data_IF_699842983047
#
_entry.id   IF_699842983047
#
_cell.length_a   1.000
_cell.length_b   1.000
_cell.length_c   1.000
_cell.angle_alpha   90.00
_cell.angle_beta   90.00
_cell.angle_gamma   90.00
#
_symmetry.space_group_name_H-M   'P 1'
#
loop_
_entity.id
_entity.type
_entity.pdbx_description
1 polymer ?
#
# COMPACT_ATOMS: atom_id res chain seq x y z
N UNK A 1 -13.89 -42.49 19.48
CA UNK A 1 -15.23 -42.75 18.65
C UNK A 1 -15.74 -41.35 18.32
N UNK A 2 -16.85 -40.81 17.11
CA UNK A 2 -17.63 -40.29 16.56
C UNK A 2 -18.89 -39.83 17.72
N UNK A 3 -19.63 -38.52 17.74
CA UNK A 3 -20.89 -38.15 18.33
C UNK A 3 -21.14 -38.65 17.14
N UNK A 4 -22.71 -39.03 17.73
CA UNK A 4 -23.76 -39.53 16.75
C UNK A 4 -24.26 -38.73 16.18
N UNK A 5 -24.68 -37.68 17.44
CA UNK A 5 -25.58 -36.49 16.99
C UNK A 5 -24.93 -35.51 16.05
N UNK A 6 -23.62 -35.03 16.14
CA UNK A 6 -22.91 -34.06 15.64
C UNK A 6 -22.52 -34.44 14.88
N UNK A 7 -21.64 -35.39 15.00
CA UNK A 7 -20.16 -36.16 14.00
C UNK A 7 -19.15 -35.09 14.59
N UNK A 8 -19.22 -34.62 15.67
CA UNK A 8 -17.61 -34.21 15.81
C UNK A 8 -16.84 -35.77 16.53
N UNK A 9 -15.50 -35.59 16.45
CA UNK A 9 -14.83 -36.79 16.93
C UNK A 9 -14.67 -36.37 18.36
N UNK A 10 -14.80 -37.10 19.45
CA UNK A 10 -14.60 -37.19 20.72
C UNK A 10 -13.70 -38.79 21.07
N UNK A 11 -12.94 -38.42 22.20
CA UNK A 11 -11.63 -39.26 22.80
C UNK A 11 -12.88 -40.50 23.98
N UNK A 12 -12.42 -41.45 23.48
CA UNK A 12 -13.13 -42.81 23.70
C UNK A 12 -13.57 -42.99 25.18
N UNK A 13 -12.96 -41.91 26.21
CA UNK A 13 -13.18 -41.67 27.70
C UNK A 13 -14.39 -40.52 28.04
N UNK A 14 -14.57 -40.37 27.02
CA UNK A 14 -15.54 -38.66 27.84
C UNK A 14 -17.02 -39.42 27.66
N UNK A 15 -17.49 -38.62 28.69
CA UNK A 15 -18.99 -38.90 29.56
C UNK A 15 -19.85 -38.09 28.57
N UNK A 16 -19.63 -37.17 27.91
CA UNK A 16 -20.49 -36.65 27.48
C UNK A 16 -19.90 -35.54 26.14
N UNK A 17 -20.64 -35.67 24.65
CA UNK A 17 -20.11 -34.81 23.78
C UNK A 17 -19.28 -33.19 24.18
N UNK A 18 -18.49 -32.28 23.79
CA UNK A 18 -18.10 -31.38 24.22
C UNK A 18 -18.95 -29.80 23.27
N UNK A 19 -18.94 -30.58 22.41
CA UNK A 19 -19.97 -29.83 21.22
C UNK A 19 -21.71 -29.69 21.59
N UNK A 20 -21.86 -30.71 21.67
CA UNK A 20 -23.82 -30.91 21.96
C UNK A 20 -24.04 -31.04 23.41
N UNK A 21 -23.52 -32.25 24.15
CA UNK A 21 -23.67 -31.73 25.47
C UNK A 21 -24.37 -33.63 25.72
N UNK A 22 -24.33 -33.95 23.90
CA UNK A 22 -25.33 -35.62 24.44
C UNK A 22 -24.20 -36.48 24.80
N UNK A 23 -24.64 -37.23 25.99
CA UNK A 23 -24.03 -37.85 26.34
C UNK A 23 -23.78 -39.32 25.73
N UNK A 24 -22.93 -39.82 26.26
CA UNK A 24 -22.01 -40.86 25.26
C UNK A 24 -21.59 -41.92 25.85
N UNK A 25 -21.57 -42.04 27.36
CA UNK A 25 -21.40 -43.55 28.40
C UNK A 25 -22.29 -42.69 29.57
N UNK A 26 -23.07 -44.67 29.55
CA UNK A 26 -23.67 -44.55 31.01
C UNK A 26 -22.80 -44.17 32.12
N UNK A 27 -23.29 -43.13 33.29
CA UNK A 27 -22.75 -42.69 34.09
C UNK A 27 -22.79 -43.98 35.45
N UNK A 28 -21.87 -44.61 35.43
CA UNK A 28 -21.50 -46.06 36.91
C UNK A 28 -21.94 -45.61 38.17
N UNK A 29 -22.43 -45.89 38.86
CA UNK A 29 -23.48 -45.90 40.21
C UNK A 29 -22.43 -46.11 41.02
N UNK A 30 -21.99 -44.81 41.57
CA UNK A 30 -21.36 -45.76 43.06
C UNK A 30 -21.82 -45.36 44.04
N UNK A 31 -21.18 -46.02 45.34
CA UNK A 31 -21.76 -45.59 46.47
C UNK A 31 -21.90 -44.48 47.19
N UNK A 32 -22.76 -43.87 47.69
CA UNK A 32 -22.65 -42.32 48.46
C UNK A 32 -22.07 -42.47 49.43
N UNK A 33 -21.29 -43.39 49.98
CA UNK A 33 -20.80 -43.12 50.95
C UNK A 33 -19.29 -43.74 51.06
N UNK A 34 -18.59 -44.67 50.45
CA UNK A 34 -17.66 -44.77 50.04
C UNK A 34 -16.77 -45.50 48.44
N UNK A 35 -17.97 -45.26 47.76
CA UNK A 35 -17.29 -44.97 46.73
C UNK A 35 -17.51 -45.50 45.40
N UNK A 36 -17.72 -46.57 46.33
CA UNK A 36 -17.31 -48.11 45.52
C UNK A 36 -18.13 -47.82 44.41
N UNK A 37 -17.96 -48.58 42.89
CA UNK A 37 -18.56 -48.66 41.82
C UNK A 37 -19.82 -49.87 42.02
N UNK A 38 -21.09 -49.91 42.01
CA UNK A 38 -21.85 -50.43 42.25
C UNK A 38 -22.53 -51.19 40.82
N UNK A 39 -23.42 -52.23 40.46
CA UNK A 39 -24.09 -52.87 39.33
C UNK A 39 -25.50 -51.89 39.46
N UNK A 40 -26.21 -51.34 38.41
CA UNK A 40 -27.32 -51.09 38.56
C UNK A 40 -28.61 -51.08 39.11
N UNK A 41 -28.43 -52.51 39.29
CA UNK A 41 -29.81 -52.98 40.42
C UNK A 41 -29.43 -53.08 42.35
N UNK A 42 -27.64 -52.96 42.35
CA UNK A 42 -27.46 -52.69 43.79
C UNK A 42 -28.47 -51.29 44.84
N UNK A 43 -29.20 -51.55 45.30
CA UNK A 43 -29.88 -51.22 46.38
C UNK A 43 -29.12 -51.23 47.74
N UNK A 44 -28.05 -51.96 48.26
CA UNK A 44 -27.41 -51.39 49.34
C UNK A 44 -26.05 -51.94 48.84
N UNK A 45 -25.07 -51.00 49.13
CA UNK A 45 -23.65 -51.35 49.46
C UNK A 45 -22.76 -52.20 49.80
N UNK A 46 -22.43 -53.60 49.41
CA UNK A 46 -22.38 -54.52 49.69
C UNK A 46 -20.98 -54.86 50.36
N UNK A 47 -19.93 -53.39 50.70
CA UNK A 47 -18.41 -53.53 51.55
C UNK A 47 -18.75 -52.50 52.19
N UNK A 48 -19.58 -51.17 52.37
CA UNK A 48 -20.54 -50.60 53.98
C UNK A 48 -21.20 -50.89 54.25
N UNK A 49 -22.41 -51.59 53.55
CA UNK A 49 -24.13 -51.73 54.41
C UNK A 49 -24.88 -50.57 53.96
N UNK A 50 -24.63 -49.27 53.25
CA UNK A 50 -25.31 -48.49 52.99
C UNK A 50 -26.79 -48.75 51.78
N UNK A 51 -27.91 -48.73 52.52
CA UNK A 51 -29.16 -48.40 51.73
C UNK A 51 -28.56 -47.11 50.97
N UNK A 52 -29.07 -47.40 49.01
CA UNK A 52 -28.78 -46.48 48.07
C UNK A 52 -30.33 -46.37 47.85
N UNK A 53 -31.37 -45.02 48.80
CA UNK A 53 -32.18 -44.64 48.66
C UNK A 53 -32.31 -43.97 47.30
N UNK A 54 -32.67 -44.25 46.27
CA UNK A 54 -33.90 -43.32 45.06
C UNK A 54 -34.94 -42.70 45.56
N UNK A 55 -34.69 -41.50 45.72
CA UNK A 55 -35.33 -40.25 45.41
C UNK A 55 -35.84 -40.18 44.00
N UNK A 56 -36.68 -40.48 43.73
CA UNK A 56 -37.30 -39.89 42.46
C UNK A 56 -37.62 -38.06 42.79
N UNK A 57 -36.76 -37.68 41.92
CA UNK A 57 -36.65 -36.11 42.11
C UNK A 57 -37.90 -35.87 41.25
N UNK A 58 -39.36 -35.48 41.35
CA UNK A 58 -40.26 -35.19 40.75
C UNK A 58 -39.85 -33.87 40.84
N UNK A 59 -38.88 -32.71 39.61
CA UNK A 59 -39.03 -31.78 39.33
C UNK A 59 -40.35 -31.25 38.75
N UNK A 60 -40.67 -30.88 39.87
CA UNK A 60 -42.00 -29.13 39.40
C UNK A 60 -41.24 -28.24 38.66
N UNK A 61 -41.51 -28.54 36.95
CA UNK A 61 -41.25 -27.42 36.23
C UNK A 61 -42.09 -26.19 36.56
N UNK A 62 -41.22 -25.26 36.80
CA UNK A 62 -41.66 -23.74 37.60
C UNK A 62 -41.69 -23.18 35.90
N UNK A 63 -41.83 -23.79 35.01
CA UNK A 63 -41.98 -22.96 33.42
C UNK A 63 -43.55 -23.57 33.09
N UNK A 64 -44.09 -24.53 33.78
CA UNK A 64 -45.44 -25.21 33.66
C UNK A 64 -46.76 -23.98 33.53
N UNK A 65 -47.28 -24.19 32.13
CA UNK A 65 -48.16 -23.11 31.77
C UNK A 65 -47.42 -21.44 31.53
N UNK A 66 -46.47 -21.05 31.62
CA UNK A 66 -45.92 -19.85 31.41
C UNK A 66 -46.20 -19.44 30.43
N UNK A 67 -46.55 -20.01 29.31
CA UNK A 67 -46.74 -19.41 27.82
C UNK A 67 -47.76 -19.27 27.87
N UNK A 68 -49.11 -19.34 28.80
CA UNK A 68 -50.39 -19.07 29.50
C UNK A 68 -50.57 -17.27 29.36
N UNK A 69 -49.48 -16.93 30.04
CA UNK A 69 -49.42 -15.34 30.54
C UNK A 69 -50.03 -14.94 29.24
N UNK A 70 -50.81 -13.95 29.37
CA UNK A 70 -51.11 -12.86 28.29
C UNK A 70 -50.25 -12.04 28.42
N UNK A 71 -49.22 -11.42 29.09
CA UNK A 71 -47.95 -10.54 29.15
C UNK A 71 -46.95 -11.02 28.13
N UNK A 72 -46.69 -12.57 28.17
CA UNK A 72 -45.97 -12.86 26.76
C UNK A 72 -46.43 -12.49 25.46
N UNK A 73 -48.09 -12.85 25.15
CA UNK A 73 -48.50 -12.77 24.06
C UNK A 73 -48.49 -10.99 23.93
N UNK A 74 -48.72 -10.19 24.81
CA UNK A 74 -48.56 -8.33 24.45
C UNK A 74 -47.41 -8.37 24.39
N UNK A 75 -46.02 -8.93 24.79
CA UNK A 75 -44.67 -8.76 24.50
C UNK A 75 -44.32 -9.12 22.70
N UNK A 76 -44.74 -10.68 22.29
CA UNK A 76 -44.73 -11.10 21.33
C UNK A 76 -45.38 -10.39 20.08
N UNK A 77 -46.76 -9.94 20.54
CA UNK A 77 -47.65 -9.03 19.57
C UNK A 77 -46.77 -7.46 19.32
N UNK A 78 -46.34 -7.01 20.18
CA UNK A 78 -45.40 -5.60 20.12
C UNK A 78 -44.23 -5.45 19.47
N UNK A 79 -43.40 -7.24 19.65
CA UNK A 79 -42.45 -7.41 18.91
C UNK A 79 -42.93 -7.74 17.05
N UNK A 80 -43.76 -8.16 17.26
CA UNK A 80 -44.49 -8.53 15.65
C UNK A 80 -44.77 -7.27 14.78
N UNK A 81 -45.24 -6.10 15.58
CA UNK A 81 -45.67 -4.93 15.60
C UNK A 81 -44.75 -3.67 14.76
N UNK A 82 -43.35 -4.28 15.64
CA UNK A 82 -42.07 -3.25 15.70
C UNK A 82 -41.21 -3.73 14.32
N UNK A 83 -41.59 -5.39 14.31
CA UNK A 83 -41.00 -5.80 13.44
C UNK A 83 -41.50 -5.47 11.94
N UNK A 84 -43.08 -5.34 11.75
CA UNK A 84 -43.70 -4.84 10.82
C UNK A 84 -43.58 -3.51 10.19
N UNK A 85 -43.29 -2.64 11.56
CA UNK A 85 -43.02 -1.22 11.46
C UNK A 85 -41.58 -1.03 10.47
N UNK A 86 -40.69 -2.07 11.16
CA UNK A 86 -38.83 -1.66 11.15
C UNK A 86 -39.36 -2.27 9.26
N UNK A 87 -39.46 -3.23 8.86
CA UNK A 87 -40.14 -3.84 7.90
C UNK A 87 -40.85 -2.97 6.40
N UNK A 88 -41.34 -2.08 7.04
CA UNK A 88 -42.22 -1.34 6.75
C UNK A 88 -41.71 -0.26 6.54
N UNK A 89 -40.60 0.09 7.18
CA UNK A 89 -39.56 1.49 7.13
C UNK A 89 -38.71 1.21 6.22
N UNK A 90 -38.06 0.17 6.25
CA UNK A 90 -36.72 -0.32 5.36
C UNK A 90 -37.56 -0.57 3.64
N UNK A 91 -38.69 -1.17 3.54
CA UNK A 91 -39.34 -0.74 2.16
C UNK A 91 -39.67 0.45 1.84
N UNK A 92 -40.18 1.34 2.36
CA UNK A 92 -40.21 3.06 2.11
C UNK A 92 -38.79 3.90 2.16
N UNK A 93 -37.51 3.40 2.78
CA UNK A 93 -36.62 4.25 3.13
C UNK A 93 -35.93 3.06 2.87
N UNK A 94 -35.51 2.85 1.73
CA UNK A 94 -34.32 1.48 1.09
C UNK A 94 -33.09 2.23 1.46
N UNK A 95 -32.52 0.99 2.64
CA UNK A 95 -30.92 1.01 2.55
C UNK A 95 -30.63 1.18 1.80
N UNK A 96 -30.41 2.48 0.89
CA UNK A 96 -29.17 2.81 0.15
C UNK A 96 -27.94 1.50 0.53
N UNK A 97 -27.64 0.40 -0.29
CA UNK A 97 -26.30 0.03 -0.27
C UNK A 97 -25.67 1.08 -0.08
N UNK A 98 -24.75 1.41 0.50
CA UNK A 98 -23.38 2.49 0.19
C UNK A 98 -22.69 1.17 -1.11
N UNK A 99 -22.93 1.21 -2.36
CA UNK A 99 -22.15 1.18 -3.39
C UNK A 99 -21.55 2.60 -3.16
N UNK A 100 -20.22 2.55 -2.37
CA UNK A 100 -19.31 3.31 -2.70
C UNK A 100 -19.51 4.04 -3.65
N UNK A 101 -20.47 5.06 -3.74
CA UNK A 101 -19.89 6.62 -4.78
C UNK A 101 -18.69 7.06 -4.51
N UNK A 102 -17.52 5.74 -5.02
CA UNK A 102 -16.26 6.20 -5.27
C UNK A 102 -16.31 7.78 -5.59
N UNK A 103 -16.04 8.46 -4.75
CA UNK A 103 -15.51 9.85 -5.68
C UNK A 103 -14.29 9.70 -6.09
N UNK A 104 -14.86 9.55 -7.73
CA UNK A 104 -14.16 9.92 -8.58
C UNK A 104 -12.71 10.12 -7.95
N UNK A 105 -11.49 9.79 -7.96
CA UNK A 105 -10.25 9.83 -7.31
C UNK A 105 -9.70 11.11 -7.95
N UNK A 106 -9.76 12.30 -7.52
CA UNK A 106 -9.10 13.22 -8.33
C UNK A 106 -7.73 14.12 -8.21
N UNK A 107 -7.01 13.67 -8.58
CA UNK A 107 -5.47 14.31 -9.27
C UNK A 107 -5.86 15.48 -8.77
N UNK A 108 -4.96 16.01 -7.98
CA UNK A 108 -4.63 17.25 -7.08
C UNK A 108 -3.36 18.17 -7.30
N UNK A 109 -3.49 18.97 -7.52
CA UNK A 109 -1.79 20.01 -6.79
C UNK A 109 -1.01 20.50 -8.05
N UNK A 110 -0.31 21.23 -8.00
CA UNK A 110 0.98 21.58 -8.72
C UNK A 110 1.74 20.59 -8.55
N UNK A 111 2.85 19.92 -10.13
CA UNK A 111 3.15 19.14 -10.23
C UNK A 111 4.60 20.28 -10.22
N UNK A 112 5.55 19.86 -8.94
CA UNK A 112 6.60 20.52 -8.86
C UNK A 112 7.88 20.08 -9.74
N UNK A 113 8.54 20.65 -10.73
CA UNK A 113 9.65 19.92 -11.61
C UNK A 113 10.64 19.07 -10.71
N UNK A 114 10.85 19.12 -9.09
CA UNK A 114 11.66 18.47 -8.36
C UNK A 114 11.07 16.80 -8.52
N UNK A 115 9.42 16.92 -8.16
CA UNK A 115 9.31 15.89 -7.50
C UNK A 115 9.47 14.47 -9.47
N UNK A 116 9.15 15.04 -10.19
CA UNK A 116 9.43 14.63 -11.98
C UNK A 116 10.37 14.17 -11.75
N UNK A 117 11.59 14.78 -11.76
CA UNK A 117 12.97 14.34 -11.42
C UNK A 117 13.22 13.38 -10.60
N UNK A 118 13.03 13.47 -9.59
CA UNK A 118 13.23 12.69 -8.40
C UNK A 118 12.30 11.22 -8.74
N UNK A 119 11.29 11.04 -9.49
CA UNK A 119 10.85 9.86 -10.28
C UNK A 119 11.33 9.09 -10.82
N UNK A 120 12.39 9.38 -11.09
CA UNK A 120 13.24 8.84 -12.45
C UNK A 120 14.52 8.21 -11.45
N UNK A 121 14.53 7.96 -10.39
CA UNK A 121 15.28 6.91 -9.06
C UNK A 121 14.01 5.77 -9.39
N UNK A 122 12.98 5.85 -9.59
CA UNK A 122 11.49 4.98 -9.47
C UNK A 122 11.08 4.54 -11.28
N UNK A 123 12.08 4.96 -12.09
CA UNK A 123 11.63 4.46 -13.16
C UNK A 123 10.85 5.34 -14.21
N UNK A 124 10.23 6.47 -13.42
CA UNK A 124 9.49 7.93 -14.20
C UNK A 124 8.59 7.49 -14.82
N UNK A 125 7.34 6.62 -14.34
CA UNK A 125 6.46 6.06 -14.85
C UNK A 125 5.36 7.00 -14.72
N UNK A 126 5.33 7.70 -14.00
CA UNK A 126 4.23 8.53 -14.21
C UNK A 126 4.45 9.91 -14.40
N UNK A 127 3.52 10.56 -14.93
CA UNK A 127 3.57 12.19 -15.65
C UNK A 127 2.10 12.57 -15.61
N UNK A 128 1.70 13.93 -15.52
CA UNK A 128 0.39 14.91 -15.76
C UNK A 128 0.68 15.86 -16.14
N UNK A 129 -0.35 16.44 -17.02
CA UNK A 129 -0.20 17.62 -17.44
C UNK A 129 -1.51 18.36 -16.99
N UNK A 130 -2.51 19.31 -17.06
CA UNK A 130 -3.36 19.69 -16.39
C UNK A 130 -4.96 19.13 -17.17
N UNK A 131 -4.95 18.50 -18.01
CA UNK A 131 -6.06 17.08 -18.00
C UNK A 131 -6.02 16.37 -18.12
N UNK A 132 -4.42 15.55 -18.60
CA UNK A 132 -4.20 14.22 -18.43
C UNK A 132 -3.56 13.65 -17.55
N UNK A 133 -3.65 12.21 -16.79
CA UNK A 133 -3.08 11.21 -16.53
C UNK A 133 -1.82 10.71 -17.29
N UNK A 134 -0.78 10.86 -17.54
CA UNK A 134 0.12 9.63 -18.45
C UNK A 134 0.61 8.45 -17.04
N UNK A 135 0.52 7.25 -17.78
CA UNK A 135 0.92 6.03 -16.77
C UNK A 135 1.78 5.14 -17.45
N UNK A 136 3.13 4.41 -17.33
CA UNK A 136 3.16 2.97 -17.79
C UNK A 136 3.10 2.13 -17.30
N UNK A 137 2.27 1.34 -17.79
CA UNK A 137 1.85 -0.19 -17.39
C UNK A 137 2.44 -1.47 -18.36
N UNK A 138 3.09 -2.45 -17.92
CA UNK A 138 3.21 -3.49 -19.07
C UNK A 138 3.96 -2.93 -20.40
N UNK A 139 4.77 -2.09 -19.88
CA UNK A 139 5.52 -1.67 -21.25
C UNK A 139 4.33 -0.67 -22.18
N UNK A 140 3.48 -0.05 -21.49
CA UNK A 140 2.28 0.75 -22.70
C UNK A 140 2.48 2.51 -21.93
N UNK A 141 2.49 3.15 -22.98
CA UNK A 141 1.77 4.31 -22.04
C UNK A 141 0.48 4.47 -22.05
N UNK A 142 -0.40 4.49 -20.86
CA UNK A 142 -1.74 5.03 -20.73
C UNK A 142 -1.93 6.41 -20.80
N UNK A 143 -2.53 7.04 -21.10
CA UNK A 143 -3.37 8.28 -21.08
C UNK A 143 -4.67 8.14 -20.09
N UNK A 144 -5.31 9.07 -19.51
CA UNK A 144 -6.56 9.09 -18.47
C UNK A 144 -6.64 10.37 -18.18
N UNK A 145 -8.02 11.12 -18.05
CA UNK A 145 -8.20 12.07 -18.01
C UNK A 145 -8.15 12.27 -16.48
N UNK A 146 -7.94 13.61 -16.06
CA UNK A 146 -8.12 13.78 -14.58
C UNK A 146 -8.80 12.98 -13.14
N UNK A 147 -9.55 13.58 -13.90
CA UNK A 147 -11.26 13.05 -13.55
C UNK A 147 -11.88 11.73 -13.14
N UNK A 148 -11.81 11.29 -14.52
CA UNK A 148 -11.92 9.65 -14.98
C UNK A 148 -11.06 8.51 -14.98
N UNK A 149 -10.04 8.17 -13.83
CA UNK A 149 -8.60 7.36 -14.09
C UNK A 149 -9.27 5.81 -13.64
N UNK A 150 -10.65 5.80 -13.92
CA UNK A 150 -11.17 4.40 -14.37
C UNK A 150 -10.69 3.79 -15.63
N UNK A 151 -10.70 5.49 -16.58
CA UNK A 151 -11.08 4.52 -18.27
C UNK A 151 -9.41 5.39 -18.44
N UNK A 152 -9.13 4.23 -19.34
CA UNK A 152 -7.80 4.80 -20.04
C UNK A 152 -7.38 3.99 -21.78
N UNK A 153 -6.49 5.20 -22.49
CA UNK A 153 -6.08 4.70 -23.47
C UNK A 153 -4.81 3.92 -23.72
N UNK A 154 -4.26 3.28 -24.48
CA UNK A 154 -2.95 2.97 -24.98
C UNK A 154 -2.87 4.50 -25.81
N UNK A 155 -1.85 4.99 -25.20
CA UNK A 155 -1.08 5.95 -26.14
C UNK A 155 0.27 5.86 -26.77
N UNK A 156 1.05 4.92 -26.20
CA UNK A 156 1.88 4.42 -27.44
C UNK A 156 2.77 2.85 -26.65
N UNK A 157 2.91 2.13 -27.41
CA UNK A 157 3.30 0.33 -27.56
C UNK A 157 4.13 0.07 -26.87
N UNK A 158 5.27 1.03 -26.90
CA UNK A 158 6.86 0.81 -26.46
C UNK A 158 7.46 1.67 -25.71
N UNK A 159 7.01 2.01 -24.17
CA UNK A 159 7.39 2.81 -23.32
C UNK A 159 7.63 2.30 -21.95
N UNK A 160 8.64 2.34 -21.66
CA UNK A 160 9.43 1.78 -19.90
C UNK A 160 8.95 2.85 -19.33
N UNK A 161 9.29 4.08 -19.25
CA UNK A 161 9.31 5.47 -18.63
C UNK A 161 9.96 6.39 -18.95
N UNK A 162 11.07 7.23 -18.26
CA UNK A 162 11.26 8.37 -17.72
C UNK A 162 10.71 9.32 -18.18
N UNK A 163 9.35 9.26 -18.37
CA UNK A 163 8.32 10.13 -18.79
C UNK A 163 8.52 11.87 -18.23
N UNK A 164 8.69 12.65 -19.58
CA UNK A 164 8.94 14.20 -19.21
C UNK A 164 7.59 15.00 -20.66
N UNK A 165 7.72 15.92 -19.95
CA UNK A 165 6.75 16.82 -21.17
C UNK A 165 7.25 18.06 -21.18
N UNK A 166 7.24 18.90 -22.38
CA UNK A 166 7.59 20.55 -22.77
C UNK A 166 7.25 20.32 -23.68
N UNK A 167 6.80 21.60 -24.05
CA UNK A 167 6.09 22.64 -24.96
C UNK A 167 4.99 21.51 -25.75
N UNK A 168 4.18 20.78 -25.26
CA UNK A 168 3.42 19.76 -26.19
C UNK A 168 4.17 18.58 -26.82
N UNK A 169 4.85 18.55 -26.45
CA UNK A 169 5.74 16.97 -26.60
C UNK A 169 6.78 15.97 -25.27
N UNK A 170 5.71 15.01 -25.70
CA UNK A 170 6.15 14.00 -24.59
C UNK A 170 7.29 13.20 -24.43
N UNK A 171 8.35 13.22 -23.62
CA UNK A 171 9.28 12.11 -23.75
C UNK A 171 9.13 11.31 -23.45
N UNK A 172 10.20 9.94 -23.64
CA UNK A 172 9.78 8.67 -22.79
C UNK A 172 11.09 8.03 -23.63
N UNK A 173 11.47 7.06 -22.76
CA UNK A 173 11.74 5.52 -23.18
C UNK A 173 11.83 4.74 -23.79
N UNK A 174 11.60 4.16 -25.01
CA UNK A 174 11.31 2.54 -25.07
C UNK A 174 11.98 1.42 -24.49
N UNK A 175 11.58 0.43 -25.25
CA UNK A 175 12.49 -0.86 -24.81
C UNK A 175 13.86 -1.42 -24.85
N UNK A 176 14.40 -0.68 -25.45
CA UNK A 176 15.95 -0.49 -26.00
C UNK A 176 16.36 0.38 -25.77
N UNK A 177 15.84 1.54 -24.81
CA UNK A 177 16.42 2.85 -23.74
C UNK A 177 16.66 3.58 -24.75
N UNK A 178 16.48 4.13 -26.03
CA UNK A 178 16.24 5.09 -26.88
C UNK A 178 15.12 6.18 -26.11
N UNK A 179 15.94 7.19 -26.35
CA UNK A 179 14.89 8.37 -25.80
C UNK A 179 14.02 9.02 -26.87
N UNK A 180 12.67 8.52 -27.15
CA UNK A 180 11.73 9.23 -27.97
C UNK A 180 10.88 10.46 -27.88
N UNK A 181 10.64 11.28 -28.56
CA UNK A 181 9.59 12.95 -28.64
C UNK A 181 8.86 12.30 -29.68
N UNK A 182 8.06 12.39 -28.97
CA UNK A 182 6.05 12.49 -29.22
C UNK A 182 5.43 13.79 -28.94
N UNK A 183 5.33 14.14 -30.53
CA UNK A 183 4.30 15.45 -30.62
C UNK A 183 3.38 14.92 -30.04
N UNK A 184 2.21 15.51 -28.89
CA UNK A 184 0.80 15.16 -29.05
C UNK A 184 -0.12 16.07 -29.99
N UNK A 185 0.51 16.97 -31.09
CA UNK A 185 -0.74 17.18 -31.50
C UNK A 185 -0.80 16.46 -33.06
N UNK A 186 0.43 16.30 -33.84
CA UNK A 186 0.66 15.64 -34.95
C UNK A 186 0.83 14.25 -34.74
N UNK A 187 0.93 14.05 -33.33
CA UNK A 187 0.92 12.40 -33.64
C UNK A 187 2.04 11.66 -33.97
N UNK A 188 3.41 12.48 -34.29
CA UNK A 188 4.52 11.97 -34.80
C UNK A 188 5.98 11.29 -33.85
N UNK A 189 6.51 10.64 -33.48
CA UNK A 189 7.47 10.06 -33.11
C UNK A 189 8.47 10.61 -33.99
N UNK A 190 9.49 10.62 -33.06
CA UNK A 190 10.96 11.07 -33.37
C UNK A 190 12.24 10.79 -32.23
N UNK A 191 13.17 9.67 -32.57
CA UNK A 191 14.21 9.27 -31.67
C UNK A 191 15.22 10.32 -31.22
N UNK A 192 15.55 10.56 -30.36
CA UNK A 192 16.70 11.53 -29.70
C UNK A 192 17.62 11.52 -29.41
N UNK A 193 17.73 10.45 -28.63
CA UNK A 193 18.76 9.65 -28.22
C UNK A 193 19.05 8.24 -28.23
N UNK A 194 20.14 7.42 -28.21
CA UNK A 194 20.20 6.09 -28.24
C UNK A 194 20.79 5.87 -27.03
N UNK A 195 20.36 4.23 -26.13
CA UNK A 195 20.56 3.63 -25.19
C UNK A 195 20.74 4.96 -24.19
N UNK A 196 19.75 5.03 -23.33
CA UNK A 196 20.09 6.18 -22.44
C UNK A 196 19.08 5.46 -21.05
N UNK A 197 19.99 6.31 -20.00
CA UNK A 197 19.55 6.04 -19.00
C UNK A 197 19.37 7.15 -17.85
N UNK A 198 18.34 7.02 -17.12
CA UNK A 198 17.75 8.75 -16.18
C UNK A 198 17.47 10.03 -16.65
N UNK A 199 17.22 9.65 -18.25
CA UNK A 199 17.09 10.94 -18.51
C UNK A 199 16.22 12.08 -17.99
N UNK A 200 16.18 13.57 -18.22
CA UNK A 200 15.38 14.36 -17.45
C UNK A 200 15.73 15.89 -18.69
N UNK A 201 14.55 16.30 -18.56
CA UNK A 201 14.72 17.42 -19.48
C UNK A 201 14.25 18.33 -18.91
N UNK A 202 15.18 19.64 -18.76
CA UNK A 202 15.09 21.25 -18.26
C UNK A 202 15.66 21.73 -19.09
N UNK A 203 14.85 23.22 -19.04
CA UNK A 203 15.10 24.38 -19.79
C UNK A 203 15.71 23.76 -21.63
N UNK A 204 15.02 22.98 -22.06
CA UNK A 204 15.18 22.36 -24.01
C UNK A 204 16.97 21.99 -23.26
N UNK A 205 17.35 21.46 -22.44
CA UNK A 205 18.11 20.84 -22.20
C UNK A 205 18.15 19.21 -21.53
N UNK A 206 18.53 18.15 -21.84
CA UNK A 206 18.32 16.89 -21.80
C UNK A 206 19.70 16.71 -21.20
N UNK A 207 19.81 15.84 -19.89
CA UNK A 207 20.48 15.56 -18.65
C UNK A 207 20.47 13.84 -18.78
N UNK A 208 21.54 12.97 -19.34
CA UNK A 208 21.19 11.49 -18.98
C UNK A 208 22.11 11.05 -18.98
N UNK A 209 22.35 9.15 -18.32
CA UNK A 209 23.59 8.89 -18.26
C UNK A 209 23.34 8.24 -19.54
N UNK A 210 24.78 7.85 -20.34
CA UNK A 210 25.33 7.20 -21.42
C UNK A 210 25.69 5.55 -20.97
N UNK A 211 24.91 5.20 -21.52
CA UNK A 211 24.99 3.43 -21.43
C UNK A 211 26.61 3.00 -21.66
N UNK A 212 26.73 3.19 -23.17
CA UNK A 212 27.72 3.29 -23.76
C UNK A 212 29.20 3.74 -23.93
N UNK A 213 29.09 4.62 -23.10
CA UNK A 213 30.43 5.42 -22.35
C UNK A 213 30.60 5.16 -20.70
N UNK A 214 30.39 4.11 -19.98
CA UNK A 214 31.18 3.91 -18.91
C UNK A 214 30.08 4.68 -17.97
N UNK A 215 28.98 4.38 -18.08
CA UNK A 215 27.81 5.24 -17.60
C UNK A 215 27.98 6.44 -16.91
N UNK A 216 28.59 7.62 -17.79
CA UNK A 216 29.16 8.42 -17.80
C UNK A 216 28.15 9.68 -18.10
N UNK A 217 27.93 11.10 -16.70
CA UNK A 217 26.36 11.66 -17.24
C UNK A 217 26.89 12.93 -18.43
N UNK A 218 25.94 13.44 -19.31
CA UNK A 218 25.98 13.80 -20.15
C UNK A 218 25.08 15.36 -20.19
N UNK A 219 24.99 16.21 -21.31
CA UNK A 219 24.41 17.02 -21.24
C UNK A 219 23.83 17.48 -23.00
N UNK A 220 22.46 17.35 -23.35
CA UNK A 220 22.30 16.97 -24.63
C UNK A 220 20.96 18.25 -24.92
N UNK A 221 21.28 19.32 -25.93
CA UNK A 221 20.51 20.73 -25.95
C UNK A 221 19.67 20.22 -27.03
N UNK A 222 18.97 20.48 -27.16
CA UNK A 222 17.54 20.20 -28.08
C UNK A 222 17.33 21.33 -29.08
N UNK A 223 18.47 22.77 -28.83
CA UNK A 223 18.22 23.80 -29.29
C UNK A 223 19.07 23.98 -30.72
N UNK A 224 20.14 23.04 -30.27
CA UNK A 224 21.43 23.29 -31.58
C UNK A 224 22.35 21.67 -31.92
N UNK A 225 21.60 21.37 -31.21
CA UNK A 225 21.43 19.37 -30.77
C UNK A 225 23.37 18.77 -30.31
N UNK A 226 23.93 20.37 -29.76
CA UNK A 226 25.15 20.15 -29.10
C UNK A 226 24.81 18.90 -27.52
N UNK A 227 26.08 18.12 -27.77
CA UNK A 227 26.55 16.91 -26.83
C UNK A 227 27.51 17.01 -26.36
N UNK A 228 27.68 17.10 -24.62
CA UNK A 228 28.63 17.55 -24.04
C UNK A 228 28.67 16.24 -22.98
N UNK A 229 29.89 15.83 -22.54
CA UNK A 229 29.91 15.00 -21.21
C UNK A 229 30.27 15.93 -20.47
N UNK A 230 29.93 15.77 -19.00
CA UNK A 230 29.64 16.07 -17.65
C UNK A 230 30.81 15.58 -16.90
N UNK A 231 30.89 14.23 -17.06
CA UNK A 231 32.11 13.60 -15.82
C UNK A 231 32.40 12.97 -16.73
N UNK A 232 33.38 11.98 -16.22
CA UNK A 232 33.90 10.54 -16.66
C UNK A 232 34.08 9.16 -15.47
N UNK A 233 32.84 9.79 -14.43
CA UNK A 233 32.28 8.55 -13.49
C UNK A 233 31.05 8.41 -13.82
N UNK A 234 30.99 6.61 -13.35
CA UNK A 234 29.62 5.85 -13.26
C UNK A 234 28.29 6.51 -12.22
N UNK A 235 27.59 7.38 -13.14
CA UNK A 235 26.31 7.81 -12.53
C UNK A 235 25.24 7.53 -12.76
N UNK A 236 24.34 7.34 -11.70
CA UNK A 236 22.96 6.97 -11.55
C UNK A 236 21.95 7.83 -10.55
N UNK A 237 20.82 7.57 -10.95
CA UNK A 237 19.76 8.05 -10.18
C UNK A 237 19.68 9.72 -10.18
N UNK A 238 19.70 10.44 -11.32
CA UNK A 238 20.20 11.63 -12.10
C UNK A 238 18.54 12.59 -11.32
N UNK A 239 19.01 13.94 -10.85
CA UNK A 239 18.01 14.43 -10.37
C UNK A 239 18.84 15.84 -10.38
N UNK A 240 17.29 16.76 -11.13
CA UNK A 240 18.10 18.53 -11.01
C UNK A 240 17.14 19.49 -10.47
N UNK A 241 17.96 20.36 -9.31
CA UNK A 241 17.53 21.12 -8.65
C UNK A 241 17.99 22.26 -8.33
N UNK A 242 17.60 23.37 -9.29
CA UNK A 242 18.19 24.76 -9.40
C UNK A 242 19.38 24.78 -10.48
N UNK A 243 20.44 25.34 -9.59
CA UNK A 243 21.78 25.27 -10.75
C UNK A 243 22.55 23.61 -10.88
N UNK A 244 22.12 22.91 -9.57
CA UNK A 244 23.02 21.67 -9.35
C UNK A 244 22.29 20.11 -10.24
N UNK A 245 23.29 19.28 -10.81
CA UNK A 245 22.96 17.96 -11.03
C UNK A 245 23.35 17.11 -9.55
N UNK A 246 22.45 16.53 -9.29
CA UNK A 246 22.30 15.43 -8.01
C UNK A 246 22.22 14.08 -8.49
N UNK A 247 23.35 12.89 -8.24
CA UNK A 247 23.59 11.55 -8.79
C UNK A 247 24.13 10.71 -7.92
N UNK A 248 24.33 9.84 -7.67
CA UNK A 248 24.65 8.45 -7.10
C UNK A 248 25.51 8.15 -8.45
N UNK A 249 27.36 8.23 -7.50
CA UNK A 249 28.43 7.77 -8.48
C UNK A 249 28.79 6.64 -7.70
N UNK A 250 29.01 5.23 -8.11
CA UNK A 250 29.69 4.30 -8.11
C UNK A 250 31.25 4.21 -8.18
N UNK A 251 32.13 3.86 -7.31
CA UNK A 251 33.26 3.31 -7.85
C UNK A 251 33.32 1.89 -7.35
N UNK A 252 34.41 1.15 -7.76
CA UNK A 252 34.43 -0.14 -7.65
C UNK A 252 34.54 -0.84 -6.11
N UNK A 253 34.33 0.16 -5.27
CA UNK A 253 34.45 -0.09 -3.27
C UNK A 253 33.07 0.73 -2.70
N UNK A 254 32.22 1.28 -3.64
CA UNK A 254 31.52 2.32 -2.78
C UNK A 254 30.34 3.21 -3.45
N UNK A 255 28.90 3.26 -3.28
CA UNK A 255 28.44 4.49 -3.87
C UNK A 255 28.62 5.47 -2.96
N UNK A 256 27.96 6.59 -3.79
CA UNK A 256 28.35 8.04 -2.95
C UNK A 256 27.23 8.87 -3.64
N UNK A 257 26.31 9.80 -3.30
CA UNK A 257 25.62 10.87 -3.28
C UNK A 257 26.72 12.10 -3.98
N UNK A 258 26.72 12.71 -5.10
CA UNK A 258 27.13 13.78 -5.41
C UNK A 258 26.37 14.83 -5.87
N UNK A 259 26.75 16.18 -5.76
CA UNK A 259 26.41 17.14 -7.03
C UNK A 259 27.26 18.01 -7.61
N UNK A 260 27.25 17.84 -8.67
CA UNK A 260 27.81 19.15 -10.06
C UNK A 260 26.71 20.14 -9.99
N UNK A 261 27.23 21.25 -10.94
CA UNK A 261 26.47 22.60 -11.44
C UNK A 261 26.23 21.92 -12.61
N UNK A 262 25.06 22.52 -13.54
CA UNK A 262 24.36 22.34 -14.45
C UNK A 262 25.56 22.33 -16.04
N UNK A 263 26.38 22.70 -15.70
CA UNK A 263 27.82 23.06 -16.02
C UNK A 263 29.11 21.47 -15.85
N UNK A 264 28.73 21.01 -14.89
CA UNK A 264 29.65 19.67 -15.14
C UNK A 264 30.91 20.57 -13.69
N UNK A 265 30.88 21.30 -13.23
CA UNK A 265 31.64 22.14 -12.19
C UNK A 265 31.62 21.49 -10.96
N UNK A 266 32.15 21.84 -9.92
CA UNK A 266 32.16 21.96 -8.61
C UNK A 266 31.49 20.59 -7.95
N UNK A 267 31.94 19.40 -8.28
CA UNK A 267 31.56 18.33 -7.82
C UNK A 267 31.64 18.47 -6.40
N UNK A 268 30.86 17.87 -5.44
CA UNK A 268 31.04 17.68 -3.91
C UNK A 268 30.13 16.33 -3.67
N UNK A 269 30.91 15.90 -2.99
CA UNK A 269 30.54 14.75 -2.13
C UNK A 269 29.25 14.90 -1.11
N UNK A 270 28.17 14.74 -0.68
CA UNK A 270 27.09 14.55 0.10
C UNK A 270 26.71 13.81 1.04
N UNK A 271 26.90 12.35 0.73
CA UNK A 271 26.91 11.21 1.18
C UNK A 271 27.69 10.31 0.61
N UNK A 272 28.26 9.34 1.74
CA UNK A 272 28.97 7.77 0.87
C UNK A 272 28.39 6.71 1.45
N UNK A 273 27.14 6.53 0.70
CA UNK A 273 26.40 5.28 1.05
C UNK A 273 25.40 5.34 -0.24
N UNK A 274 25.43 4.22 -0.81
CA UNK A 274 23.63 3.61 -1.31
C UNK A 274 22.57 4.57 -0.91
N UNK A 275 21.89 5.10 -1.28
CA UNK A 275 20.29 5.76 -1.05
C UNK A 275 19.53 6.21 -2.00
N UNK A 276 18.45 6.26 -2.00
CA UNK A 276 17.55 6.67 -2.35
C UNK A 276 17.14 8.53 -1.97
N UNK A 277 16.93 9.28 -2.68
CA UNK A 277 17.04 10.65 -1.89
C UNK A 277 15.64 11.70 -2.56
N UNK A 278 14.90 12.66 -1.55
CA UNK A 278 14.07 13.36 -2.49
C UNK A 278 14.63 15.00 -2.05
N UNK A 279 14.08 16.12 -2.44
CA UNK A 279 14.55 16.88 -2.59
C UNK A 279 13.37 18.05 -2.41
N UNK A 280 13.44 18.99 -1.23
CA UNK A 280 12.67 20.17 -1.25
C UNK A 280 13.25 21.14 -1.71
N UNK A 281 12.90 22.80 -1.45
CA UNK A 281 13.65 23.73 -1.68
C UNK A 281 14.92 24.15 -0.47
N UNK A 282 15.05 23.58 0.52
CA UNK A 282 15.95 23.65 1.30
C UNK A 282 17.01 22.33 1.32
N UNK A 283 16.22 21.60 1.91
CA UNK A 283 17.03 20.56 2.07
C UNK A 283 17.26 18.88 1.42
N UNK A 284 17.80 18.23 1.53
CA UNK A 284 17.99 16.83 0.93
C UNK A 284 16.84 15.88 2.25
N UNK A 285 16.73 15.03 1.57
CA UNK A 285 15.88 13.80 2.26
C UNK A 285 16.81 12.39 1.62
N UNK A 286 17.02 11.47 2.58
CA UNK A 286 17.98 10.78 2.22
C UNK A 286 17.40 9.51 3.21
N UNK A 287 17.69 7.72 2.46
CA UNK A 287 17.28 6.93 3.20
C UNK A 287 18.39 5.82 3.07
N UNK A 288 19.75 5.54 3.46
CA UNK A 288 20.72 4.33 3.47
C UNK A 288 20.06 2.63 3.59
N UNK A 289 18.86 3.16 3.69
CA UNK A 289 17.61 1.72 4.00
C UNK A 289 18.28 1.66 5.53
N UNK A 290 18.71 2.14 6.82
CA UNK A 290 18.55 2.25 8.07
C UNK A 290 18.41 3.11 8.73
N UNK A 291 18.51 4.25 8.12
CA UNK A 291 18.07 5.93 8.50
C UNK A 291 17.07 6.60 7.49
N UNK A 292 16.96 7.51 7.89
CA UNK A 292 16.51 8.68 7.29
C UNK A 292 16.90 10.04 7.58
N UNK A 293 17.89 10.52 6.72
CA UNK A 293 18.77 11.58 7.03
C UNK A 293 18.62 13.00 6.46
N UNK A 294 18.64 14.03 6.80
CA UNK A 294 18.43 15.30 6.72
C UNK A 294 19.76 16.26 6.11
N UNK A 295 19.78 16.63 5.02
CA UNK A 295 21.01 16.96 4.47
C UNK A 295 20.70 18.96 3.88
N UNK A 296 21.36 20.19 4.90
CA UNK A 296 20.98 21.21 4.35
C UNK A 296 21.85 21.45 2.87
N UNK A 297 20.77 21.60 1.86
CA UNK A 297 21.94 22.22 0.56
C UNK A 297 22.70 22.86 0.54
N UNK A 298 22.74 24.45 1.86
CA UNK A 298 23.39 25.30 1.48
C UNK A 298 24.74 24.77 2.56
N UNK A 299 24.85 24.10 3.66
CA UNK A 299 25.55 24.40 4.62
C UNK A 299 25.94 22.64 4.39
N UNK A 300 25.77 22.25 3.67
CA UNK A 300 25.90 20.19 3.89
C UNK A 300 25.82 19.80 5.24
N UNK A 301 25.00 20.40 6.43
CA UNK A 301 25.11 19.93 7.76
C UNK A 301 24.03 18.97 7.78
N UNK A 302 24.71 17.27 7.97
CA UNK A 302 23.91 16.04 7.91
C UNK A 302 23.29 16.00 9.27
N UNK A 303 21.86 15.04 9.44
CA UNK A 303 21.46 15.46 10.65
C UNK A 303 20.39 13.92 10.11
N UNK A 304 20.27 13.12 11.57
CA UNK A 304 19.51 11.80 11.14
C UNK A 304 18.36 11.99 11.76
N UNK A 305 17.41 11.99 11.01
CA UNK A 305 16.00 12.22 11.23
C UNK A 305 15.25 11.03 12.08
N UNK A 306 15.44 9.62 11.79
CA UNK A 306 15.12 9.23 11.98
C UNK A 306 15.98 7.42 11.74
N UNK A 307 16.11 6.72 13.10
CA UNK A 307 16.35 5.50 12.65
C UNK A 307 15.47 4.11 12.29
N UNK A 308 15.42 3.39 11.15
CA UNK A 308 14.34 2.93 10.96
C UNK A 308 14.99 2.34 9.64
N UNK A 309 14.44 0.89 8.99
CA UNK A 309 14.78 0.01 7.93
C UNK A 309 13.74 0.39 7.14
N UNK A 310 14.12 1.14 6.29
CA UNK A 310 12.86 1.74 4.87
C UNK A 310 13.86 1.50 3.90
N UNK A 311 12.78 1.22 2.84
CA UNK A 311 13.02 1.40 1.53
C UNK A 311 13.03 2.00 0.53
N UNK A 312 12.16 2.89 0.37
CA UNK A 312 11.49 3.98 -0.09
C UNK A 312 11.05 5.70 0.26
N UNK A 313 11.75 6.25 0.02
CA UNK A 313 11.39 7.52 0.64
C UNK A 313 10.63 8.04 -0.12
N UNK A 314 9.76 9.68 -0.08
CA UNK A 314 8.85 10.56 -1.04
C UNK A 314 8.55 11.73 -0.27
N UNK A 315 9.00 12.67 -0.23
CA UNK A 315 8.46 13.97 -0.30
C UNK A 315 6.33 14.60 -0.77
N UNK A 316 5.93 14.36 -0.05
CA UNK A 316 4.65 14.95 -0.34
C UNK A 316 3.96 15.94 0.22
N UNK A 317 3.15 17.28 0.36
CA UNK A 317 2.66 18.32 0.87
C UNK A 317 3.77 18.84 2.46
N UNK A 318 5.29 18.73 2.43
CA UNK A 318 6.12 19.13 3.39
C UNK A 318 5.99 18.00 4.44
N UNK A 319 5.44 16.94 4.11
CA UNK A 319 5.72 15.38 5.13
C UNK A 319 6.56 14.44 4.32
N UNK A 320 7.16 13.81 4.64
CA UNK A 320 7.94 12.49 4.58
C UNK A 320 7.53 11.45 4.49
N UNK A 321 6.72 10.67 3.24
CA UNK A 321 6.25 9.07 3.28
C UNK A 321 7.40 8.23 2.96
N UNK A 322 7.49 7.10 4.04
CA UNK A 322 8.37 6.41 3.85
C UNK A 322 7.98 4.80 4.01
N UNK A 323 8.20 3.73 3.38
CA UNK A 323 7.84 2.46 3.48
C UNK A 323 8.86 1.66 3.65
N UNK A 324 8.05 1.12 4.98
CA UNK A 324 9.11 0.15 6.05
C UNK A 324 8.38 -0.92 6.23
N UNK A 325 9.06 -2.45 6.23
CA UNK A 325 8.17 -3.49 5.89
C UNK A 325 6.92 -3.42 5.00
N UNK A 326 5.82 -3.71 6.19
CA UNK A 326 4.68 -4.20 5.02
C UNK A 326 3.65 -2.72 5.35
N UNK A 327 4.31 -1.66 5.77
CA UNK A 327 3.76 -0.45 6.10
C UNK A 327 4.19 1.05 5.50
N UNK A 328 3.15 2.02 4.71
CA UNK A 328 3.51 2.75 4.38
C UNK A 328 3.23 4.05 5.73
N UNK A 329 4.52 5.21 5.97
CA UNK A 329 4.36 5.62 6.97
C UNK A 329 4.64 7.03 6.18
N UNK A 330 3.67 8.10 7.23
CA UNK A 330 4.15 9.44 7.29
C UNK A 330 4.44 10.32 7.76
N UNK A 331 5.64 11.40 8.20
CA UNK A 331 6.14 11.80 9.30
C UNK A 331 6.02 13.43 8.90
N UNK A 332 6.45 14.51 9.99
CA UNK A 332 7.10 16.09 8.84
C UNK A 332 8.31 15.78 8.89
N UNK A 333 9.05 16.74 8.28
CA UNK A 333 10.25 16.88 8.15
C UNK A 333 11.15 16.63 8.92
N UNK A 334 10.68 17.37 10.68
CA UNK A 334 11.86 16.86 11.41
C UNK A 334 11.65 15.72 11.92
N UNK A 335 10.66 14.55 12.04
CA UNK A 335 10.60 13.58 12.36
C UNK A 335 9.85 13.43 13.26
N UNK A 336 8.80 14.20 13.64
CA UNK A 336 7.68 13.84 14.42
C UNK A 336 6.10 13.53 13.72
N UNK A 337 5.44 13.28 14.42
CA UNK A 337 3.67 12.75 13.59
C UNK A 337 4.22 11.91 13.12
N UNK A 338 4.76 10.67 13.00
CA UNK A 338 5.20 9.61 12.79
C UNK A 338 3.87 8.70 13.05
N UNK A 339 3.26 8.48 11.82
CA UNK A 339 1.82 7.65 11.46
C UNK A 339 1.95 6.80 10.25
N UNK A 340 1.35 5.75 10.83
CA UNK A 340 0.75 4.47 9.58
C UNK A 340 -0.09 5.53 8.48
N UNK A 341 0.17 5.25 7.33
CA UNK A 341 -0.71 5.61 6.31
C UNK A 341 -1.64 4.91 6.00
N UNK A 342 -1.37 3.33 5.78
CA UNK A 342 -1.06 1.93 4.70
C UNK A 342 -0.20 0.86 5.41
N UNK A 343 -1.37 -0.07 5.79
CA UNK A 343 -0.95 -1.91 5.97
C UNK A 343 -1.11 -2.62 4.95
N UNK A 344 -0.18 -3.96 5.23
CA UNK A 344 -0.88 -4.97 4.61
C UNK A 344 -0.13 -4.86 2.92
N UNK A 345 0.84 -3.29 2.73
CA UNK A 345 1.43 -3.47 1.61
C UNK A 345 2.83 -3.33 1.58
N UNK A 346 3.32 -4.50 0.38
CA UNK A 346 4.68 -3.97 0.14
C UNK A 346 5.11 -3.11 -0.71
N UNK A 347 5.64 -2.05 -0.02
CA UNK A 347 5.88 -0.73 -1.62
C UNK A 347 7.40 -0.89 -1.92
N UNK A 348 8.17 -1.32 -3.13
CA UNK A 348 9.22 -0.98 -3.89
C UNK A 348 9.68 0.31 -4.10
N UNK A 349 8.58 1.43 -4.27
CA UNK A 349 9.17 2.88 -5.01
C UNK A 349 8.01 3.68 -4.56
N UNK A 350 8.29 4.74 -4.30
CA UNK A 350 7.64 6.07 -4.14
C UNK A 350 7.76 7.31 -5.59
N UNK A 351 6.75 7.15 -5.88
CA UNK A 351 6.61 8.35 -7.03
C UNK A 351 5.37 9.63 -6.66
N UNK A 352 5.72 10.82 -7.03
CA UNK A 352 5.21 11.38 -6.68
C UNK A 352 4.59 12.93 -7.32
N UNK A 353 3.68 12.70 -7.84
CA UNK A 353 3.16 13.68 -9.00
C UNK A 353 1.86 14.94 -8.16
N UNK A 354 2.22 16.26 -7.77
CA UNK A 354 1.84 16.81 -7.19
C UNK A 354 1.24 16.43 -5.64
N UNK A 355 -0.02 16.47 -5.30
CA UNK A 355 -0.45 16.36 -3.77
C UNK A 355 -0.09 14.33 -3.78
N UNK A 356 -0.47 13.85 -4.69
CA UNK A 356 -0.34 12.65 -4.54
C UNK A 356 0.55 11.84 -5.15
N UNK A 357 0.76 10.03 -4.92
CA UNK A 357 2.01 9.74 -4.69
C UNK A 357 1.39 8.20 -5.43
N UNK A 358 2.25 7.61 -6.18
CA UNK A 358 2.20 6.83 -6.64
C UNK A 358 3.07 5.37 -6.78
N UNK A 359 3.02 4.05 -6.85
CA UNK A 359 3.86 3.01 -6.32
C UNK A 359 3.04 1.90 -7.19
N UNK A 360 3.99 1.07 -7.04
CA UNK A 360 4.15 -0.28 -7.46
C UNK A 360 3.79 -1.16 -6.11
N UNK A 361 2.66 -1.53 -5.89
CA UNK A 361 2.30 -2.42 -4.26
C UNK A 361 2.28 -4.03 -4.51
N UNK A 362 3.21 -4.39 -3.84
CA UNK A 362 2.40 -5.97 -4.19
C UNK A 362 1.70 -6.43 -2.56
N UNK A 363 0.59 -6.62 -2.91
CA UNK A 363 -0.53 -7.27 -2.02
C UNK A 363 -0.47 -8.94 -1.99
N UNK A 364 -0.46 -9.85 -0.74
CA UNK A 364 -0.15 -11.10 -0.86
C UNK A 364 -0.82 -11.91 -0.99
N UNK A 365 -2.41 -11.37 -1.47
CA UNK A 365 -3.34 -12.28 -1.83
C UNK A 365 -4.35 -11.57 -3.41
N UNK A 366 -3.60 -10.55 -3.96
CA UNK A 366 -3.72 -9.76 -5.61
C UNK A 366 -2.87 -9.82 -6.37
N UNK A 367 -1.40 -10.15 -5.91
CA UNK A 367 -0.42 -9.66 -6.77
C UNK A 367 -0.37 -8.22 -6.75
N UNK A 368 0.71 -7.97 -7.28
CA UNK A 368 1.18 -6.68 -8.11
C UNK A 368 0.03 -5.71 -8.37
N UNK A 369 -0.09 -4.50 -8.34
CA UNK A 369 -1.00 -3.68 -7.98
C UNK A 369 -0.45 -1.77 -7.95
N UNK A 370 -0.54 -1.29 -8.98
CA UNK A 370 -0.34 0.39 -9.79
C UNK A 370 -1.62 1.04 -8.41
N UNK A 371 -0.93 1.69 -7.67
CA UNK A 371 -1.36 2.50 -6.73
C UNK A 371 -0.97 3.93 -6.89
N UNK A 372 -2.62 4.56 -6.78
CA UNK A 372 -2.21 6.02 -6.56
C UNK A 372 -2.97 6.30 -4.99
N UNK A 373 -2.08 7.21 -4.49
CA UNK A 373 -2.92 7.33 -3.13
C UNK A 373 -2.77 8.74 -2.53
N UNK A 374 -3.21 9.44 -1.60
CA UNK A 374 -3.02 10.79 -0.89
C UNK A 374 -2.49 10.73 0.47
N UNK A 375 -1.86 10.97 1.10
CA UNK A 375 -1.30 11.78 2.49
C UNK A 375 -3.15 11.54 3.26
N UNK A 376 -4.53 11.59 2.85
CA UNK A 376 -5.55 11.66 4.04
C UNK A 376 -5.86 10.06 3.77
N UNK A 377 -4.86 9.44 2.86
CA UNK A 377 -5.67 8.02 2.90
C UNK A 377 -6.44 7.41 1.89
N UNK A 378 -7.17 8.27 1.18
CA UNK A 378 -7.68 7.90 0.00
C UNK A 378 -6.57 7.28 -1.23
N UNK A 379 -7.03 6.24 -1.65
CA UNK A 379 -6.04 5.44 -2.35
C UNK A 379 -7.16 5.09 -3.86
N UNK A 380 -6.68 4.93 -4.97
CA UNK A 380 -7.05 3.95 -6.21
C UNK A 380 -6.67 3.16 -7.10
N UNK A 381 -6.46 1.95 -7.30
CA UNK A 381 -6.35 1.23 -7.87
C UNK A 381 -6.27 1.60 -9.51
N UNK A 382 -4.92 1.87 -10.07
CA UNK A 382 -4.93 1.83 -11.65
C UNK A 382 -5.33 0.99 -12.64
N UNK A 383 -6.49 1.12 -13.39
CA UNK A 383 -6.54 0.02 -14.35
C UNK A 383 -7.44 -1.21 -13.99
N UNK A 384 -7.86 -1.38 -12.65
CA UNK A 384 -8.30 -2.49 -11.90
C UNK A 384 -10.05 -1.90 -11.32
N UNK A 385 -10.98 -2.57 -11.76
CA UNK A 385 -12.12 -2.39 -11.19
C UNK A 385 -11.94 -3.45 -10.16
N UNK A 386 -11.29 -3.27 -8.78
CA UNK A 386 -11.10 -3.96 -7.44
C UNK A 386 -11.89 -2.57 -6.36
N UNK A 387 -12.38 -2.96 -5.65
CA UNK A 387 -13.11 -2.51 -4.25
C UNK A 387 -11.92 -2.45 -3.17
N UNK A 388 -11.48 -1.57 -2.03
CA UNK A 388 -10.97 -1.77 -1.11
C UNK A 388 -10.35 -2.84 -0.83
N UNK A 389 -9.09 -3.35 -1.19
CA UNK A 389 -7.97 -4.17 -0.35
C UNK A 389 -7.24 -3.95 0.43
N UNK A 390 -6.92 -2.50 0.93
CA UNK A 390 -6.20 -1.41 1.85
C UNK A 390 -6.69 -0.89 2.89
N UNK A 391 -6.35 -1.57 4.34
CA UNK A 391 -6.80 -0.68 5.22
C UNK A 391 -5.80 0.27 5.76
N UNK A 392 -7.05 1.60 5.29
CA UNK A 392 -6.91 3.18 5.62
C UNK A 392 -6.95 3.02 6.96
N UNK A 393 -5.81 3.73 8.17
CA UNK A 393 -6.37 3.59 9.27
C UNK A 393 -7.06 5.70 9.71
N UNK A 394 -6.93 6.04 8.85
CA UNK A 394 -7.44 7.60 9.38
C UNK A 394 -9.07 7.46 9.13
N UNK A 395 -9.99 6.05 8.79
CA UNK A 395 -11.32 5.99 8.95
C UNK A 395 -11.70 5.16 9.78
N UNK A 396 -10.61 4.57 10.87
CA UNK A 396 -11.04 3.85 11.99
C UNK A 396 -11.15 4.62 13.33
#
# INVERSE_FOLDING_TARGET
MYCSQCGTYVEDDMLFCPQCGKQLKPIKKVCIRCQLPLTENEEVCPACGMRQTQEEVVEEDPYKGYWKKPILWILSAVLCLSAVFLGSYMTSHPLQSMSSQEKNYVLKGKVSTYNVSANNQAGGQYLKDNQHLYYVINNQLLVSDLDELETSEVLIDDCVGYLSIENHVLYYCDSQYNYQAYDLKTKTTTQILENVYYPIIKNHVIYYQLDQDHESLYRYSLDDQTNQKLNDETSYDITIDGKYIYYLAKNDEQYALKRMTITGENIETLYEKQCTFALDNKDLYLTDNLQIIKINKETLKQETIKKVENRAIALVNNKIVYATGTQLKMMSLNGKDDQILFKNIVVSDLQVLGSDLFTKGYVQESGVKYIVFNIKGQYKALNENTAQEFENLQDA
#
